data_IF_313480793984
#
_entry.id   IF_313480793984
#
_cell.length_a   1.000
_cell.length_b   1.000
_cell.length_c   1.000
_cell.angle_alpha   90.00
_cell.angle_beta   90.00
_cell.angle_gamma   90.00
#
_symmetry.space_group_name_H-M   'P 1'
#
loop_
_entity.id
_entity.type
_entity.pdbx_description
1 polymer ?
#
# COMPACT_ATOMS: atom_id res chain seq x y z
N UNK A 1 -3.59 -16.17 -14.60
CA UNK A 1 -2.95 -16.60 -13.36
C UNK A 1 -2.33 -17.93 -13.94
N UNK A 2 -1.08 -17.72 -12.82
CA UNK A 2 -0.13 -19.12 -12.95
C UNK A 2 -0.44 -20.10 -11.74
N UNK A 3 -0.57 -21.30 -11.97
CA UNK A 3 -0.36 -22.03 -11.02
C UNK A 3 0.83 -22.78 -9.99
N UNK A 4 1.01 -22.19 -9.20
CA UNK A 4 2.30 -22.74 -8.22
C UNK A 4 2.58 -23.75 -7.99
N UNK A 5 1.76 -24.52 -7.89
CA UNK A 5 1.58 -26.04 -7.54
C UNK A 5 1.97 -26.83 -8.64
N UNK A 6 1.89 -26.31 -9.56
CA UNK A 6 1.94 -27.45 -10.92
C UNK A 6 3.91 -26.74 -10.87
N UNK A 7 4.47 -26.04 -10.14
CA UNK A 7 5.98 -25.98 -10.34
C UNK A 7 6.60 -26.39 -9.11
N UNK A 8 6.15 -25.91 -8.11
CA UNK A 8 6.85 -26.55 -6.69
C UNK A 8 5.32 -26.72 -5.30
N UNK A 9 6.16 -26.70 -4.10
CA UNK A 9 5.31 -26.75 -3.09
C UNK A 9 5.04 -25.38 -2.77
N UNK A 10 3.64 -25.29 -2.77
CA UNK A 10 3.34 -24.28 -2.45
C UNK A 10 3.60 -23.16 -1.02
N UNK A 11 3.47 -24.53 0.11
CA UNK A 11 4.31 -23.32 1.34
C UNK A 11 5.78 -23.37 0.93
N UNK A 12 6.29 -24.24 0.72
CA UNK A 12 7.83 -23.87 0.15
C UNK A 12 7.80 -22.48 -0.57
N UNK A 13 7.14 -22.39 -1.59
CA UNK A 13 7.27 -20.95 -2.54
C UNK A 13 7.28 -19.92 -1.54
N UNK A 14 6.12 -20.15 -0.57
CA UNK A 14 5.72 -18.79 0.30
C UNK A 14 6.86 -18.68 1.50
N UNK A 15 7.83 -20.25 1.94
CA UNK A 15 8.79 -19.23 3.15
C UNK A 15 10.23 -18.79 2.10
N UNK A 16 10.10 -19.19 1.19
CA UNK A 16 11.66 -18.78 0.36
C UNK A 16 11.12 -17.35 -0.01
N UNK A 17 9.89 -16.89 -0.53
CA UNK A 17 9.67 -15.38 -1.18
C UNK A 17 9.49 -14.94 0.66
N UNK A 18 9.11 -15.35 1.57
CA UNK A 18 9.44 -14.33 3.20
C UNK A 18 10.57 -14.33 3.33
N UNK A 19 11.20 -15.04 3.36
CA UNK A 19 12.62 -14.71 3.51
C UNK A 19 13.50 -13.88 2.67
N UNK A 20 13.73 -13.99 1.59
CA UNK A 20 13.61 -13.00 0.27
C UNK A 20 13.25 -11.60 0.27
N UNK A 21 11.90 -11.71 0.60
CA UNK A 21 11.54 -9.88 0.90
C UNK A 21 11.70 -9.67 2.71
N UNK A 22 12.27 -10.70 3.19
CA UNK A 22 12.96 -10.17 4.52
C UNK A 22 14.53 -9.56 4.24
N UNK A 23 15.18 -10.66 3.50
CA UNK A 23 16.42 -9.96 3.14
C UNK A 23 16.06 -8.22 2.23
N UNK A 24 15.88 -8.56 0.71
CA UNK A 24 15.41 -7.37 0.63
C UNK A 24 15.19 -6.06 1.38
N UNK A 25 14.02 -6.10 2.64
CA UNK A 25 13.84 -5.01 3.20
C UNK A 25 15.35 -5.15 4.26
N UNK A 26 16.13 -5.75 4.60
CA UNK A 26 17.33 -5.60 5.69
C UNK A 26 18.02 -5.46 5.26
N UNK A 27 18.63 -5.60 3.45
CA UNK A 27 19.84 -5.23 2.87
C UNK A 27 20.38 -3.87 3.39
N UNK A 28 21.20 -3.36 3.18
CA UNK A 28 21.81 -2.30 3.50
C UNK A 28 21.62 -1.08 2.16
N UNK A 29 21.53 0.24 2.42
CA UNK A 29 20.89 1.33 2.20
C UNK A 29 22.38 1.54 0.82
N UNK A 30 22.01 1.67 -0.39
CA UNK A 30 22.91 2.51 -1.26
C UNK A 30 23.46 4.16 -0.44
N UNK A 31 24.67 4.80 -0.52
CA UNK A 31 24.72 5.85 0.04
C UNK A 31 23.47 7.31 0.17
N UNK A 32 23.24 7.15 0.62
CA UNK A 32 22.44 8.68 0.59
C UNK A 32 20.63 8.50 0.29
N UNK A 33 20.38 7.12 1.25
CA UNK A 33 19.14 6.67 0.76
C UNK A 33 18.39 5.57 2.48
N UNK A 34 17.56 6.04 2.94
CA UNK A 34 17.32 5.56 4.22
C UNK A 34 17.45 4.14 4.68
N UNK A 35 16.18 3.27 3.59
CA UNK A 35 16.10 1.81 4.20
C UNK A 35 15.88 1.22 2.46
N UNK A 36 16.14 -0.13 1.82
CA UNK A 36 15.08 -0.72 0.72
C UNK A 36 13.77 -1.14 0.95
N UNK A 37 13.19 -0.72 -0.03
CA UNK A 37 11.85 -1.21 -0.03
C UNK A 37 11.48 -2.08 -1.12
N UNK A 38 11.13 -2.77 -1.81
CA UNK A 38 10.43 -3.41 -2.65
C UNK A 38 8.82 -3.02 -2.74
N UNK A 39 8.13 -3.99 -4.41
CA UNK A 39 6.83 -3.26 -4.66
C UNK A 39 5.63 -4.18 -3.33
N UNK A 40 5.11 -2.86 -3.23
CA UNK A 40 4.02 -3.20 -2.21
C UNK A 40 4.17 -3.01 -0.95
N UNK A 41 5.44 -2.73 -0.35
CA UNK A 41 5.92 -3.04 0.92
C UNK A 41 5.29 -1.23 1.23
N UNK A 42 5.29 -0.24 0.75
CA UNK A 42 5.35 1.08 0.67
C UNK A 42 3.96 1.10 0.98
N UNK A 43 3.11 0.75 -0.23
CA UNK A 43 1.70 0.42 -0.44
C UNK A 43 1.03 -0.20 0.64
N UNK A 44 1.68 -1.71 1.48
CA UNK A 44 0.58 -1.78 2.93
C UNK A 44 1.24 -1.23 3.93
N UNK A 45 2.10 -0.51 4.26
CA UNK A 45 2.16 0.36 5.16
C UNK A 45 1.44 1.53 5.41
N UNK A 46 1.69 1.88 3.92
CA UNK A 46 0.34 3.38 3.74
C UNK A 46 -1.11 2.74 3.98
N UNK A 47 -1.59 1.70 3.71
CA UNK A 47 -2.88 1.22 3.66
C UNK A 47 -2.67 1.07 5.06
N UNK A 48 -2.14 0.55 6.01
CA UNK A 48 -2.19 0.17 7.40
C UNK A 48 -2.58 1.91 8.36
N UNK A 49 -2.09 2.86 7.54
CA UNK A 49 -1.59 4.19 8.52
C UNK A 49 -2.91 4.72 8.16
N UNK A 50 -3.30 4.52 6.46
CA UNK A 50 -4.60 5.25 6.42
C UNK A 50 -5.63 4.74 6.88
N UNK A 51 -5.94 3.24 7.00
CA UNK A 51 -6.98 2.83 8.02
C UNK A 51 -6.97 3.14 9.44
N UNK A 52 -5.87 3.56 9.76
CA UNK A 52 -5.87 3.93 11.17
C UNK A 52 -6.05 5.71 11.75
N UNK A 53 -5.65 6.02 10.94
CA UNK A 53 -5.32 7.24 11.08
C UNK A 53 -6.48 8.31 10.01
N UNK A 54 -7.19 7.59 8.90
CA UNK A 54 -7.83 8.12 7.64
C UNK A 54 -6.85 8.83 6.63
N UNK A 55 -7.32 9.43 5.46
CA UNK A 55 -7.14 9.14 4.26
C UNK A 55 -6.38 10.68 4.12
N UNK A 56 -5.44 11.13 3.66
CA UNK A 56 -4.87 12.83 3.66
C UNK A 56 -4.97 13.32 2.47
N UNK A 57 -6.63 13.58 2.41
CA UNK A 57 -6.80 14.58 0.97
C UNK A 57 -6.43 15.80 1.15
N UNK A 58 -6.12 16.48 -0.13
CA UNK A 58 -5.49 17.61 -0.25
C UNK A 58 -6.73 18.53 -0.49
N UNK A 59 -6.96 20.16 0.07
CA UNK A 59 -7.83 20.45 0.30
C UNK A 59 -8.89 21.28 -0.95
N UNK A 60 -8.55 20.86 -1.87
CA UNK A 60 -8.81 21.38 -3.71
C UNK A 60 -10.00 20.22 -3.89
N UNK A 61 -9.50 19.09 -2.98
CA UNK A 61 -10.26 17.75 -3.61
C UNK A 61 -11.21 17.90 -2.59
N UNK A 62 -11.46 18.22 -1.34
CA UNK A 62 -12.60 18.30 -0.34
C UNK A 62 -13.36 18.88 -0.77
N UNK A 63 -12.55 20.13 -1.14
CA UNK A 63 -13.48 21.36 -2.41
C UNK A 63 -14.70 20.80 -3.75
N UNK A 64 -13.60 20.30 -4.30
CA UNK A 64 -14.45 19.47 -5.17
C UNK A 64 -15.52 18.22 -5.17
N UNK A 65 -15.36 17.51 -3.94
CA UNK A 65 -16.12 16.93 -3.20
C UNK A 65 -17.52 17.67 -3.04
N UNK A 66 -17.38 18.58 -2.27
CA UNK A 66 -17.75 19.33 -1.66
C UNK A 66 -19.16 20.22 -2.75
N UNK A 67 -18.44 20.37 -3.78
CA UNK A 67 -19.39 21.28 -4.49
C UNK A 67 -20.08 19.75 -5.75
N UNK A 68 -19.67 18.73 -5.76
CA UNK A 68 -20.27 17.83 -6.49
C UNK A 68 -21.48 16.85 -5.96
N UNK A 69 -21.15 17.22 -3.96
CA UNK A 69 -22.46 16.78 -3.51
C UNK A 69 -23.33 17.90 -3.66
N UNK A 70 -23.07 18.62 -3.63
CA UNK A 70 -24.23 19.94 -3.47
C UNK A 70 -24.78 19.83 -5.09
N UNK A 71 -24.40 19.66 -6.22
CA UNK A 71 -24.84 19.86 -7.08
C UNK A 71 -25.83 18.38 -7.48
N UNK A 72 -25.35 17.46 -6.93
CA UNK A 72 -25.96 16.11 -7.16
C UNK A 72 -26.98 15.71 -5.66
N UNK A 73 -27.37 17.02 -5.35
CA UNK A 73 -28.37 17.08 -3.82
C UNK A 73 -28.09 15.79 -2.96
N UNK A 74 -26.30 15.09 -2.71
CA UNK A 74 -26.20 14.58 -1.66
C UNK A 74 -25.28 14.96 -0.98
N UNK A 75 -25.77 14.43 0.41
CA UNK A 75 -24.92 14.97 2.00
C UNK A 75 -23.48 14.53 1.62
N UNK A 76 -23.00 15.88 2.11
CA UNK A 76 -21.38 16.03 1.88
C UNK A 76 -20.78 15.29 3.79
N UNK A 77 -20.62 14.41 4.15
CA UNK A 77 -19.75 13.78 5.22
C UNK A 77 -18.42 13.22 4.67
N UNK A 78 -17.65 14.57 5.78
CA UNK A 78 -15.88 14.14 5.59
C UNK A 78 -15.73 14.31 6.97
N UNK A 79 -15.73 13.15 7.97
CA UNK A 79 -15.57 12.55 9.15
C UNK A 79 -14.26 12.09 9.25
#
# INVERSE_FOLDING_TARGET
AYDIEAFMDKSEFKSTMDEWLHTLRTTRPAPGHDRVVYPGLVEAETVEDRRANGIPLHIEVVEWFRSTCSRMGIAFNLD
#
